data_IF_139753409899
#
_entry.id   IF_139753409899
#
_cell.length_a   1.000
_cell.length_b   1.000
_cell.length_c   1.000
_cell.angle_alpha   90.00
_cell.angle_beta   90.00
_cell.angle_gamma   90.00
#
_symmetry.space_group_name_H-M   'P 1'
#
loop_
_entity.id
_entity.type
_entity.pdbx_description
1 polymer ?
#
# COMPACT_ATOMS: atom_id res chain seq x y z
N UNK A 1 -17.15 14.55 -2.98
CA UNK A 1 -18.10 13.15 -2.74
C UNK A 1 -17.75 12.97 -1.90
N UNK A 2 -17.97 12.80 -0.60
CA UNK A 2 -17.84 12.08 1.11
C UNK A 2 -17.55 10.42 0.27
N UNK A 3 -16.27 10.30 0.74
CA UNK A 3 -15.33 9.04 0.47
C UNK A 3 -16.29 7.73 1.12
N UNK A 4 -16.54 7.06 0.89
CA UNK A 4 -17.23 5.59 1.26
C UNK A 4 -16.61 5.21 2.32
N UNK A 5 -15.45 4.90 2.33
CA UNK A 5 -14.55 3.65 3.26
C UNK A 5 -13.99 4.68 4.49
N UNK A 6 -14.24 6.33 4.39
CA UNK A 6 -13.67 6.81 5.72
C UNK A 6 -15.17 7.01 6.14
N UNK A 7 -16.59 7.37 5.74
CA UNK A 7 -18.16 7.05 6.50
C UNK A 7 -17.87 5.91 6.79
N UNK A 8 -17.98 4.58 6.27
CA UNK A 8 -17.64 3.71 7.13
C UNK A 8 -16.92 3.53 8.43
N UNK A 9 -15.54 4.07 8.21
CA UNK A 9 -14.76 4.80 9.55
C UNK A 9 -15.77 4.92 10.29
N UNK A 10 -16.17 6.32 10.27
CA UNK A 10 -16.94 7.33 11.14
C UNK A 10 -17.56 6.23 11.99
N UNK A 11 -18.30 5.67 10.67
CA UNK A 11 -20.18 5.43 11.46
C UNK A 11 -20.03 3.92 11.90
N UNK A 12 -19.54 2.70 11.56
CA UNK A 12 -19.00 1.76 11.91
C UNK A 12 -18.07 1.14 12.37
N UNK A 13 -16.93 1.56 12.36
CA UNK A 13 -15.49 1.12 12.67
C UNK A 13 -14.80 1.38 14.18
N UNK A 14 -15.33 2.99 14.47
CA UNK A 14 -15.12 3.59 15.33
C UNK A 14 -16.00 2.58 16.51
N UNK A 15 -17.16 2.96 16.82
CA UNK A 15 -18.17 2.29 17.69
C UNK A 15 -17.67 0.99 17.89
N UNK A 16 -17.04 -0.01 16.64
CA UNK A 16 -16.91 -1.29 17.28
C UNK A 16 -15.48 -1.78 17.58
N UNK A 17 -14.72 -1.06 17.53
CA UNK A 17 -13.32 -0.75 18.16
C UNK A 17 -13.29 0.19 19.38
N UNK A 18 -14.05 0.90 19.84
CA UNK A 18 -14.23 1.66 21.33
C UNK A 18 -14.81 0.36 21.79
N UNK A 19 -16.39 -0.46 21.48
CA UNK A 19 -16.52 -1.52 22.20
C UNK A 19 -15.62 -2.50 22.48
N UNK A 20 -15.08 -3.07 21.87
CA UNK A 20 -14.33 -4.51 21.28
C UNK A 20 -12.51 -3.76 22.48
N UNK A 21 -12.19 -2.69 22.40
CA UNK A 21 -11.41 -2.35 23.19
C UNK A 21 -11.09 -1.27 24.48
N UNK A 22 -11.93 -0.77 24.66
CA UNK A 22 -12.57 0.02 25.89
C UNK A 22 -11.91 1.15 25.61
N UNK A 23 -11.69 2.35 24.59
CA UNK A 23 -10.92 3.39 24.47
C UNK A 23 -12.00 4.38 25.18
N UNK A 24 -11.05 5.20 26.06
CA UNK A 24 -11.06 6.32 27.09
C UNK A 24 -11.61 7.51 26.17
N UNK A 25 -11.24 7.47 24.95
CA UNK A 25 -11.77 8.46 24.14
C UNK A 25 -11.68 8.22 22.53
N UNK A 26 -12.67 8.70 22.01
CA UNK A 26 -12.88 8.72 20.42
C UNK A 26 -11.59 8.61 19.88
N UNK A 27 -10.45 9.52 20.52
CA UNK A 27 -9.34 10.28 19.64
C UNK A 27 -8.22 8.97 20.05
N UNK A 28 -8.28 8.35 20.63
CA UNK A 28 -7.66 6.85 20.86
C UNK A 28 -8.03 6.01 20.23
N UNK A 29 -8.60 6.07 19.49
CA UNK A 29 -9.56 4.57 18.40
C UNK A 29 -8.53 4.60 17.16
N UNK A 30 -7.95 3.78 16.90
CA UNK A 30 -6.80 3.48 16.01
C UNK A 30 -6.92 4.06 14.34
N UNK A 31 -6.69 4.66 13.77
CA UNK A 31 -6.94 5.54 12.38
C UNK A 31 -5.80 5.18 11.81
N UNK A 32 -6.36 4.88 10.23
CA UNK A 32 -4.84 4.93 8.89
C UNK A 32 -4.53 6.24 9.18
N UNK A 33 -3.20 6.37 9.05
CA UNK A 33 -2.38 6.74 8.98
C UNK A 33 -1.80 7.84 7.72
N UNK A 34 -1.15 6.75 6.82
CA UNK A 34 -0.84 7.29 5.80
C UNK A 34 -0.79 5.52 5.14
N UNK A 35 -1.04 5.29 3.80
CA UNK A 35 -0.04 4.20 2.82
C UNK A 35 1.06 4.51 1.96
N UNK A 36 2.01 3.78 2.28
CA UNK A 36 3.25 3.89 1.22
C UNK A 36 3.24 2.76 0.10
N UNK A 37 3.41 3.49 -1.08
CA UNK A 37 3.63 2.33 -2.27
C UNK A 37 5.03 2.51 -2.60
N UNK A 38 5.78 0.96 -2.87
CA UNK A 38 7.22 1.67 -3.42
C UNK A 38 7.32 0.48 -4.11
N UNK A 39 7.55 0.91 -5.95
CA UNK A 39 7.84 0.18 -6.39
C UNK A 39 10.01 -0.37 -6.81
N UNK A 40 10.29 -1.37 -6.36
CA UNK A 40 11.96 -1.37 -6.47
C UNK A 40 12.09 -1.91 -7.81
N UNK A 41 12.63 -1.20 -8.49
CA UNK A 41 13.24 -1.30 -10.20
C UNK A 41 14.74 -1.31 -9.84
N UNK A 42 15.40 -2.82 -9.67
CA UNK A 42 16.71 -3.10 -9.77
C UNK A 42 17.57 -3.04 -11.25
N UNK A 43 16.74 -2.96 -12.37
CA UNK A 43 16.88 -3.30 -13.63
C UNK A 43 17.64 -1.78 -13.96
N UNK A 44 17.28 -0.89 -13.83
CA UNK A 44 17.21 0.85 -13.22
C UNK A 44 18.71 1.31 -13.34
N UNK A 45 19.79 0.40 -12.99
CA UNK A 45 21.09 0.23 -13.19
C UNK A 45 21.54 -0.07 -14.29
N UNK A 46 21.16 -0.35 -15.42
CA UNK A 46 21.37 -0.77 -16.15
C UNK A 46 20.42 0.05 -17.37
N UNK A 47 19.36 0.36 -17.23
CA UNK A 47 18.42 1.01 -17.94
C UNK A 47 17.68 2.12 -17.50
N UNK A 48 17.60 3.16 -17.20
CA UNK A 48 17.10 4.32 -16.33
C UNK A 48 15.26 4.44 -16.97
N UNK A 49 15.43 3.90 -18.68
CA UNK A 49 13.74 4.24 -18.86
C UNK A 49 13.04 3.06 -18.21
N UNK A 50 13.37 2.47 -18.15
CA UNK A 50 12.75 1.18 -17.14
C UNK A 50 12.04 1.58 -15.91
N UNK A 51 12.89 3.15 -15.02
CA UNK A 51 12.11 3.56 -13.82
C UNK A 51 11.35 4.64 -14.57
N UNK A 52 11.26 4.96 -15.24
CA UNK A 52 10.65 6.53 -15.65
C UNK A 52 9.07 5.45 -16.10
N UNK A 53 8.92 4.25 -17.15
CA UNK A 53 7.61 3.77 -17.37
C UNK A 53 7.37 2.98 -15.89
N UNK A 54 7.73 2.42 -15.13
CA UNK A 54 7.52 2.64 -13.44
C UNK A 54 7.14 3.59 -12.57
N UNK A 55 7.76 4.32 -12.76
CA UNK A 55 7.20 5.73 -11.86
C UNK A 55 5.67 6.04 -12.93
N UNK A 56 5.63 6.26 -14.08
CA UNK A 56 4.72 6.54 -14.90
C UNK A 56 3.31 5.22 -14.45
N UNK A 57 3.82 4.01 -14.61
CA UNK A 57 2.44 3.40 -13.85
C UNK A 57 2.32 3.58 -12.48
N UNK A 58 3.07 3.91 -11.60
CA UNK A 58 2.69 4.01 -10.18
C UNK A 58 1.93 5.36 -10.13
N UNK A 59 2.40 6.27 -10.73
CA UNK A 59 1.50 7.20 -10.91
C UNK A 59 0.33 7.68 -11.55
N UNK A 60 -0.15 6.35 -12.13
CA UNK A 60 -1.61 5.99 -12.75
C UNK A 60 -2.28 5.29 -11.43
N UNK A 61 -1.52 4.78 -10.99
CA UNK A 61 -2.41 3.60 -9.89
C UNK A 61 -2.47 4.43 -8.63
N UNK A 62 -1.25 5.50 -8.03
CA UNK A 62 -1.92 5.99 -7.08
C UNK A 62 -2.80 7.72 -7.18
N UNK A 63 -2.52 7.82 -8.33
CA UNK A 63 -2.90 9.13 -8.75
C UNK A 63 -2.45 10.70 -8.24
N UNK A 64 -1.11 10.33 -7.80
CA UNK A 64 -0.12 11.21 -7.33
C UNK A 64 1.46 11.15 -8.11
N UNK A 65 2.42 11.73 -8.29
CA UNK A 65 3.62 11.67 -8.92
C UNK A 65 4.27 11.35 -7.47
N UNK A 66 5.04 10.15 -8.42
CA UNK A 66 6.03 9.13 -7.47
C UNK A 66 7.43 9.90 -7.38
N UNK A 67 8.17 9.28 -6.10
CA UNK A 67 9.31 10.04 -5.86
C UNK A 67 10.33 8.86 -6.08
N UNK A 68 11.11 9.49 -6.64
CA UNK A 68 12.05 8.31 -7.47
C UNK A 68 13.40 8.57 -5.89
N UNK A 69 13.62 7.10 -5.59
CA UNK A 69 14.56 6.40 -4.73
C UNK A 69 15.65 6.30 -5.31
N UNK A 70 16.82 7.18 -5.05
CA UNK A 70 18.13 6.77 -4.84
C UNK A 70 18.82 5.94 -3.90
N UNK A 71 19.90 5.29 -4.54
CA UNK A 71 20.99 4.89 -3.48
C UNK A 71 21.74 4.63 -2.83
N UNK A 72 21.83 4.69 -1.16
CA UNK A 72 22.12 5.48 -0.32
C UNK A 72 23.80 5.30 -0.11
N UNK A 73 24.03 3.91 -0.60
CA UNK A 73 25.38 3.21 -0.44
C UNK A 73 25.97 2.55 -1.79
N UNK A 74 27.09 2.35 -2.47
CA UNK A 74 27.96 1.36 -3.56
C UNK A 74 27.72 0.32 -2.82
N UNK A 75 26.91 -0.65 -3.60
CA UNK A 75 27.53 -2.32 -3.37
C UNK A 75 28.09 -2.89 -4.89
N UNK A 76 29.42 -2.94 -4.86
CA UNK A 76 29.94 -3.80 -6.00
C UNK A 76 29.20 -5.19 -6.32
N UNK A 77 28.72 -6.03 -5.44
CA UNK A 77 27.81 -7.17 -6.07
C UNK A 77 26.85 -7.47 -6.82
N UNK A 78 25.98 -5.57 -6.53
CA UNK A 78 25.12 -5.30 -7.52
C UNK A 78 25.21 -4.90 -8.51
N UNK A 79 26.45 -4.19 -8.51
CA UNK A 79 27.33 -2.85 -9.79
C UNK A 79 26.69 -1.38 -9.11
N UNK A 80 25.68 -1.03 -8.71
CA UNK A 80 25.51 -0.25 -7.68
C UNK A 80 26.07 0.99 -7.32
N UNK A 81 26.22 2.06 -7.82
CA UNK A 81 26.64 3.40 -7.15
C UNK A 81 25.96 4.23 -6.72
N UNK A 82 26.09 5.04 -5.23
CA UNK A 82 25.85 5.93 -4.38
C UNK A 82 24.77 6.98 -5.45
N UNK A 83 24.04 7.18 -5.43
CA UNK A 83 22.98 8.30 -6.38
C UNK A 83 22.37 7.60 -7.47
N UNK A 84 22.63 6.56 -7.56
CA UNK A 84 21.70 5.84 -8.77
C UNK A 84 20.39 6.01 -8.62
N UNK A 85 19.23 6.20 -9.55
CA UNK A 85 18.03 5.80 -9.29
C UNK A 85 17.33 4.12 -9.37
N UNK A 86 16.94 4.00 -8.19
CA UNK A 86 16.31 2.41 -7.88
C UNK A 86 15.42 1.94 -7.89
N UNK A 87 14.32 3.12 -7.50
CA UNK A 87 12.99 2.43 -7.13
C UNK A 87 12.18 3.73 -6.77
N UNK A 88 10.83 3.44 -6.94
CA UNK A 88 9.72 4.88 -7.00
C UNK A 88 8.75 4.47 -6.10
N UNK A 89 8.26 5.53 -4.98
CA UNK A 89 7.98 5.61 -4.14
C UNK A 89 6.60 6.48 -3.84
N UNK A 90 5.69 6.50 -3.64
CA UNK A 90 4.39 7.43 -3.24
C UNK A 90 4.12 7.24 -2.05
N UNK A 91 3.68 8.11 -1.28
CA UNK A 91 2.81 8.46 0.02
C UNK A 91 1.84 8.83 -0.04
N UNK A 92 0.48 7.77 0.41
CA UNK A 92 -0.99 8.73 0.16
C UNK A 92 -1.38 9.33 1.68
N UNK A 93 -2.06 10.21 1.49
CA UNK A 93 -2.81 10.52 2.97
C UNK A 93 -4.39 10.76 2.65
N UNK A 94 -4.84 11.12 3.50
CA UNK A 94 -6.72 12.01 3.51
C UNK A 94 -7.18 11.26 2.99
N UNK A 95 -8.41 12.16 1.66
CA UNK A 95 -8.92 11.68 0.85
C UNK A 95 -8.47 10.14 0.04
N UNK A 96 -7.42 10.69 -0.58
CA UNK A 96 -6.74 10.26 -1.76
C UNK A 96 -6.60 8.65 -0.86
N UNK A 97 -5.55 8.31 0.32
CA UNK A 97 -5.27 7.68 0.30
C UNK A 97 -6.62 5.83 1.25
N UNK A 98 -7.97 6.74 1.43
CA UNK A 98 -8.81 6.21 1.38
C UNK A 98 -9.47 5.32 0.32
N UNK A 99 -9.23 6.51 -0.86
CA UNK A 99 -10.13 6.26 -2.47
C UNK A 99 -9.24 4.73 -3.07
N UNK A 100 -7.79 5.07 -2.47
CA UNK A 100 -6.91 3.88 -2.55
C UNK A 100 -6.91 2.90 -2.23
N UNK A 101 -7.01 2.68 -0.63
CA UNK A 101 -7.79 1.72 -0.20
C UNK A 101 -8.88 0.77 -0.32
N UNK A 102 -9.77 1.90 -0.93
CA UNK A 102 -11.01 1.32 -1.05
C UNK A 102 -11.18 0.24 -2.42
N UNK A 103 -10.34 1.34 -3.63
CA UNK A 103 -9.98 0.72 -5.06
C UNK A 103 -8.61 -0.84 -4.24
N UNK A 104 -8.15 -0.76 -4.21
CA UNK A 104 -7.12 -1.89 -3.76
C UNK A 104 -8.64 -2.91 -2.74
N UNK A 105 -9.31 -2.75 -2.11
CA UNK A 105 -9.77 -4.29 -0.99
C UNK A 105 -10.56 -4.39 -2.27
N UNK A 106 -11.83 -3.61 -2.83
CA UNK A 106 -12.95 -3.99 -3.46
C UNK A 106 -12.53 -4.10 -5.36
N UNK A 107 -11.68 -3.82 -5.78
CA UNK A 107 -11.21 -3.96 -7.44
C UNK A 107 -10.31 -4.79 -7.62
N UNK A 108 -8.66 -4.68 -6.88
CA UNK A 108 -7.33 -4.94 -7.23
C UNK A 108 -7.34 -5.82 -6.68
N UNK A 109 -7.51 -6.31 -5.48
CA UNK A 109 -7.35 -8.15 -4.85
C UNK A 109 -8.47 -8.75 -5.24
N UNK A 110 -9.58 -9.08 -5.89
CA UNK A 110 -10.24 -9.71 -5.92
C UNK A 110 -10.02 -10.09 -7.52
N UNK A 111 -8.79 -9.43 -8.34
CA UNK A 111 -8.42 -9.51 -9.59
C UNK A 111 -6.81 -10.50 -9.49
N UNK A 112 -6.49 -10.34 -8.42
CA UNK A 112 -5.26 -11.50 -7.98
C UNK A 112 -5.48 -12.44 -8.44
N UNK A 113 -4.54 -13.60 -9.24
CA UNK A 113 -4.69 -14.65 -9.84
C UNK A 113 -4.79 -15.52 -8.08
N UNK A 114 -5.32 -16.79 -8.01
CA UNK A 114 -5.77 -17.61 -7.09
C UNK A 114 -5.98 -17.06 -5.75
N UNK A 115 -6.70 -15.75 -5.21
CA UNK A 115 -6.72 -15.01 -4.27
C UNK A 115 -7.53 -15.84 -2.91
N UNK A 116 -6.72 -16.06 -2.13
CA UNK A 116 -7.16 -16.49 -0.80
C UNK A 116 -7.22 -15.71 0.54
N UNK A 117 -6.78 -14.95 0.19
CA UNK A 117 -6.97 -13.78 1.29
C UNK A 117 -5.76 -13.20 1.61
N UNK A 118 -5.45 -12.07 2.62
CA UNK A 118 -4.04 -11.30 2.38
C UNK A 118 -2.95 -12.10 3.59
N UNK A 119 -2.40 -12.11 3.51
CA UNK A 119 -1.56 -12.64 4.85
C UNK A 119 -1.60 -11.97 6.17
N UNK A 120 -1.83 -12.62 7.08
CA UNK A 120 -2.52 -12.06 8.54
C UNK A 120 -1.19 -12.19 9.38
N UNK A 121 0.06 -12.41 9.06
CA UNK A 121 1.15 -12.76 9.59
C UNK A 121 2.68 -11.10 8.94
N UNK A 122 1.57 -10.37 8.47
CA UNK A 122 2.56 -9.61 7.89
C UNK A 122 2.45 -8.02 8.66
N UNK A 123 2.40 -8.02 9.64
CA UNK A 123 2.44 -6.92 11.35
C UNK A 123 3.63 -6.92 10.86
N UNK A 124 4.29 -5.37 11.44
CA UNK A 124 5.67 -5.26 12.36
C UNK A 124 5.69 -5.42 13.61
N UNK A 125 4.43 -5.58 14.29
CA UNK A 125 4.90 -5.78 16.04
C UNK A 125 4.21 -4.52 16.66
N UNK A 126 4.04 -3.03 16.04
CA UNK A 126 3.28 -1.79 16.33
C UNK A 126 2.21 -1.73 15.51
N UNK A 127 1.49 -2.46 14.89
CA UNK A 127 0.26 -2.19 14.43
C UNK A 127 0.50 -1.50 12.50
N UNK A 128 1.59 -1.48 12.17
CA UNK A 128 1.69 -1.72 10.53
C UNK A 128 1.67 -2.82 9.76
N UNK A 129 0.79 -2.66 8.35
CA UNK A 129 0.62 -3.50 7.80
C UNK A 129 1.20 -3.58 6.31
N UNK A 130 1.85 -4.49 5.65
CA UNK A 130 2.59 -4.81 4.43
C UNK A 130 2.16 -5.61 3.35
N UNK A 131 1.57 -5.41 2.73
CA UNK A 131 1.21 -6.00 1.57
C UNK A 131 2.29 -5.76 0.33
N UNK A 132 2.74 -7.38 0.10
CA UNK A 132 3.13 -7.38 -1.69
C UNK A 132 2.28 -7.72 -2.27
N UNK A 133 2.76 -7.19 -3.65
CA UNK A 133 1.45 -7.28 -5.02
C UNK A 133 2.86 -8.09 -5.50
N UNK A 134 2.80 -9.11 -6.41
CA UNK A 134 3.34 -9.94 -7.22
C UNK A 134 3.25 -9.00 -8.58
N UNK A 135 2.50 -8.03 -9.26
CA UNK A 135 1.74 -8.24 -10.49
C UNK A 135 1.05 -6.59 -10.45
N UNK A 136 1.42 -5.59 -11.29
CA UNK A 136 0.98 -4.53 -11.39
C UNK A 136 -0.60 -4.46 -11.86
N UNK A 137 -0.33 -5.72 -12.78
CA UNK A 137 -1.76 -6.03 -14.03
C UNK A 137 -2.77 -5.71 -13.00
N UNK A 138 -2.90 -6.12 -11.41
CA UNK A 138 -4.04 -6.14 -10.79
C UNK A 138 -4.88 -4.88 -10.75
N UNK A 139 -4.47 -4.12 -10.70
CA UNK A 139 -4.79 -2.55 -10.85
C UNK A 139 -5.61 -2.27 -12.54
N UNK A 140 -7.08 -1.61 -12.29
CA UNK A 140 -7.68 -1.42 -13.23
C UNK A 140 -7.15 0.02 -13.94
N UNK A 141 -6.39 0.71 -13.96
CA UNK A 141 -5.60 1.48 -14.49
C UNK A 141 -4.21 1.54 -15.47
N UNK A 142 -3.84 -0.11 -15.39
CA UNK A 142 -2.72 -0.18 -15.96
C UNK A 142 -3.09 -1.40 -17.27
N UNK A 143 -3.22 -0.84 -18.52
CA UNK A 143 -3.26 -1.58 -19.55
C UNK A 143 -2.29 -2.88 -20.11
N UNK A 144 -2.56 -3.71 -20.10
CA UNK A 144 -1.62 -4.94 -20.27
C UNK A 144 -0.85 -4.74 -21.66
N UNK A 145 -0.78 -3.87 -22.35
CA UNK A 145 -0.44 -3.84 -23.91
C UNK A 145 0.42 -2.38 -23.83
N UNK A 146 0.97 -2.04 -22.90
CA UNK A 146 1.58 -0.96 -22.45
C UNK A 146 2.38 -1.12 -21.53
N UNK A 147 2.78 -2.57 -21.05
CA UNK A 147 3.39 -3.00 -19.63
C UNK A 147 4.61 -3.77 -20.57
N UNK A 148 5.66 -3.21 -20.05
CA UNK A 148 6.71 -3.81 -21.22
C UNK A 148 7.89 -4.96 -20.30
N UNK A 149 7.05 -4.78 -18.90
CA UNK A 149 7.22 -5.79 -17.89
C UNK A 149 6.64 -6.18 -16.50
N UNK A 150 5.90 -6.90 -16.23
CA UNK A 150 5.57 -7.15 -14.55
C UNK A 150 6.09 -6.86 -13.75
N UNK A 151 6.16 -6.60 -12.56
CA UNK A 151 6.64 -5.47 -11.53
C UNK A 151 5.72 -5.85 -10.48
N UNK A 152 6.46 -6.02 -9.46
CA UNK A 152 6.03 -6.30 -7.60
C UNK A 152 5.99 -5.03 -7.69
N UNK A 153 5.26 -4.64 -6.61
CA UNK A 153 5.10 -3.42 -5.36
C UNK A 153 4.61 -3.65 -3.94
N UNK A 154 5.36 -2.97 -3.09
CA UNK A 154 4.94 -3.00 -1.76
C UNK A 154 4.13 -1.90 -1.45
N UNK A 155 2.83 -2.50 -0.61
CA UNK A 155 2.33 -1.26 -0.08
C UNK A 155 2.29 -1.68 1.36
N UNK A 156 2.37 -0.36 2.22
CA UNK A 156 2.90 -0.21 3.23
C UNK A 156 1.68 0.45 3.91
N UNK A 157 0.35 0.03 4.73
CA UNK A 157 -0.52 0.83 5.65
C UNK A 157 -0.23 1.06 7.14
N UNK A 158 0.09 2.13 7.03
CA UNK A 158 0.25 2.88 8.32
C UNK A 158 -0.76 3.25 9.48
N UNK A 159 -0.47 2.83 10.60
CA UNK A 159 -1.69 3.16 11.22
C UNK A 159 -1.33 3.73 12.68
N UNK A 160 -2.49 4.13 13.31
CA UNK A 160 -2.08 4.96 14.86
C UNK A 160 -2.07 3.75 15.61
N UNK A 161 -2.52 2.65 15.45
CA UNK A 161 -2.91 1.66 16.34
C UNK A 161 -1.42 1.32 17.03
N UNK A 162 -1.20 0.89 18.43
CA UNK A 162 -0.60 0.35 19.54
C UNK A 162 -0.02 -0.83 19.14
N UNK A 163 -0.80 -1.67 18.95
CA UNK A 163 -0.62 -3.54 18.56
C UNK A 163 -1.06 -3.89 17.60
N UNK A 164 -0.65 -4.88 16.65
CA UNK A 164 -1.13 -5.77 15.73
C UNK A 164 -2.77 -6.09 15.90
N UNK A 165 -3.42 -6.31 16.82
CA UNK A 165 -4.46 -6.63 17.21
C UNK A 165 -5.69 -6.03 16.78
N UNK A 166 -5.39 -4.41 17.50
CA UNK A 166 -5.55 -3.11 17.38
C UNK A 166 -6.19 -3.03 15.84
N UNK A 167 -4.57 -2.72 14.88
CA UNK A 167 -4.83 -2.64 13.49
C UNK A 167 -5.40 -4.04 12.56
N UNK A 168 -5.23 -5.40 12.89
CA UNK A 168 -6.20 -6.29 12.34
C UNK A 168 -7.23 -5.81 12.39
N UNK A 169 -8.51 -5.84 13.90
CA UNK A 169 -9.27 -5.17 13.95
C UNK A 169 -9.94 -3.88 12.93
N UNK A 170 -9.02 -2.65 12.85
CA UNK A 170 -9.70 -1.70 12.10
C UNK A 170 -9.23 -2.11 10.75
N UNK A 171 -8.67 -2.84 10.41
CA UNK A 171 -8.31 -3.35 8.92
C UNK A 171 -9.36 -4.19 8.12
N UNK A 172 -9.78 -4.84 9.08
CA UNK A 172 -10.96 -6.08 8.82
C UNK A 172 -12.26 -4.95 8.74
N UNK A 173 -12.88 -4.25 9.80
CA UNK A 173 -13.37 -3.10 10.16
C UNK A 173 -13.67 -2.25 8.44
N UNK A 174 -12.48 -1.94 7.97
CA UNK A 174 -12.47 -1.44 6.95
C UNK A 174 -12.99 -2.03 5.15
N UNK A 175 -12.38 -3.73 5.45
CA UNK A 175 -13.23 -4.62 4.73
C UNK A 175 -11.47 -5.32 3.66
N UNK A 176 -10.64 -5.07 4.73
CA UNK A 176 -9.96 -5.88 4.27
C UNK A 176 -9.40 -7.62 4.34
N UNK A 177 -9.86 -7.96 3.50
CA UNK A 177 -9.76 -9.80 3.08
C UNK A 177 -9.02 -10.88 3.84
N UNK A 178 -7.91 -10.61 4.86
CA UNK A 178 -7.55 -11.56 5.26
C UNK A 178 -7.42 -13.25 5.45
N UNK A 179 -6.53 -13.89 4.92
CA UNK A 179 -6.76 -15.31 5.25
C UNK A 179 -7.38 -15.76 6.43
N UNK A 180 -7.92 -16.89 6.24
CA UNK A 180 -8.53 -17.68 7.92
C UNK A 180 -7.57 -18.41 8.18
#
# INVERSE_FOLDING_TARGET
MANRLKEKYTNEVIPALTEKFNYSSVMAVPKVDKIVINMGVGEAVNNAKTLEKAAEELALISGQKPLITKAKKSIAGFRLREGVAIGAKVTLRGERMYEFLDKLVTVSLPRVRDFHGVPTKSFDGRGNYTLGVKEQLIFPEINFDDVDKTRGLDIVIVTTANTDEESRALLTGLGMPFAK
#
